data_IF_495984166162
#
_entry.id   IF_495984166162
#
_cell.length_a   1.000
_cell.length_b   1.000
_cell.length_c   1.000
_cell.angle_alpha   90.00
_cell.angle_beta   90.00
_cell.angle_gamma   90.00
#
_symmetry.space_group_name_H-M   'P 1'
#
loop_
_entity.id
_entity.type
_entity.pdbx_description
1 polymer ?
#
# COMPACT_ATOMS: atom_id res chain seq x y z
N UNK A 1 -2.21 14.42 -3.41
CA UNK A 1 -0.80 14.33 -2.74
C UNK A 1 0.62 14.20 -3.23
N UNK A 2 1.42 15.66 -2.82
CA UNK A 2 1.93 16.37 -3.38
C UNK A 2 2.60 17.20 -2.91
N UNK A 3 3.85 18.01 -2.85
CA UNK A 3 3.83 19.42 -2.14
C UNK A 3 3.38 20.62 -2.56
N UNK A 4 2.40 20.74 -1.88
CA UNK A 4 1.30 21.72 -1.73
C UNK A 4 0.39 21.46 -2.74
N UNK A 5 -0.09 20.10 -3.39
CA UNK A 5 -1.24 20.19 -3.91
C UNK A 5 -1.04 20.07 -5.55
N UNK A 6 -0.40 20.81 -5.95
CA UNK A 6 0.62 21.28 -6.76
C UNK A 6 1.48 20.37 -8.07
N UNK A 7 2.37 19.52 -7.48
CA UNK A 7 2.96 19.06 -7.88
C UNK A 7 3.52 17.58 -7.34
N UNK A 8 3.18 16.42 -8.19
CA UNK A 8 2.91 15.38 -8.01
C UNK A 8 2.59 13.66 -8.17
N UNK A 9 3.91 12.72 -8.69
CA UNK A 9 3.63 11.75 -9.65
C UNK A 9 2.68 10.85 -8.50
N UNK A 10 2.71 11.06 -7.42
CA UNK A 10 1.94 10.27 -6.36
C UNK A 10 0.59 10.19 -5.88
N UNK A 11 -0.23 9.50 -5.64
CA UNK A 11 -1.87 9.37 -5.45
C UNK A 11 -2.71 8.68 -5.95
N UNK A 12 -4.25 9.00 -5.73
CA UNK A 12 -5.00 7.24 -6.42
C UNK A 12 -5.59 8.10 -7.15
N UNK A 13 -6.01 6.73 -7.60
CA UNK A 13 -7.26 6.79 -9.06
C UNK A 13 -8.30 5.93 -8.25
N UNK A 14 -9.52 6.34 -8.21
CA UNK A 14 -10.64 5.11 -8.12
C UNK A 14 -11.42 4.97 -9.27
N UNK A 15 -11.82 3.84 -9.01
CA UNK A 15 -13.14 3.48 -10.39
C UNK A 15 -13.98 3.02 -9.22
N UNK A 16 -15.56 3.67 -9.54
CA UNK A 16 -16.69 2.90 -8.67
C UNK A 16 -17.67 2.52 -10.04
N UNK A 17 -18.25 2.01 -9.55
CA UNK A 17 -19.42 1.09 -10.82
C UNK A 17 -20.53 0.53 -10.07
N UNK A 18 -21.65 -0.52 -10.54
CA UNK A 18 -22.15 -1.28 -9.81
C UNK A 18 -22.42 -2.51 -10.62
N UNK A 19 -22.43 -3.92 -10.07
CA UNK A 19 -22.51 -5.07 -10.72
C UNK A 19 -23.99 -6.08 -9.97
N UNK A 20 -24.72 -6.36 -10.75
CA UNK A 20 -25.83 -6.88 -9.95
C UNK A 20 -26.22 -6.44 -8.71
N UNK A 21 -26.61 -5.17 -8.74
CA UNK A 21 -27.12 -4.44 -6.99
C UNK A 21 -25.92 -4.11 -6.23
N UNK A 22 -24.54 -4.52 -6.56
CA UNK A 22 -23.61 -4.41 -5.52
C UNK A 22 -22.95 -3.17 -6.60
N UNK A 23 -22.54 -2.28 -5.01
CA UNK A 23 -21.57 -1.45 -5.33
C UNK A 23 -20.30 -1.66 -5.19
N UNK A 24 -19.40 -1.39 -6.16
CA UNK A 24 -17.87 -1.29 -5.54
C UNK A 24 -17.25 -0.27 -6.21
N UNK A 25 -16.09 -0.09 -5.26
CA UNK A 25 -14.78 0.95 -5.90
C UNK A 25 -13.65 0.31 -5.49
N UNK A 26 -12.89 0.39 -6.89
CA UNK A 26 -11.32 -0.08 -7.08
C UNK A 26 -10.61 1.60 -6.52
N UNK A 27 -9.34 1.61 -5.80
CA UNK A 27 -8.85 2.13 -5.51
C UNK A 27 -7.31 2.05 -6.05
N UNK A 28 -6.22 2.74 -7.25
CA UNK A 28 -4.96 2.48 -7.05
C UNK A 28 -4.09 3.30 -6.36
N UNK A 29 -3.33 3.52 -5.11
CA UNK A 29 -2.34 4.28 -5.33
C UNK A 29 -0.75 4.38 -5.64
N UNK A 30 -0.17 5.06 -5.65
CA UNK A 30 1.14 5.39 -5.67
C UNK A 30 1.50 6.24 -4.57
N UNK A 31 1.81 5.70 -3.37
CA UNK A 31 2.35 6.24 -2.24
C UNK A 31 3.72 6.80 -1.83
N UNK A 32 4.14 7.51 -0.90
CA UNK A 32 5.49 8.37 -0.84
C UNK A 32 6.60 7.20 -0.54
N UNK A 33 7.43 6.82 -1.48
CA UNK A 33 8.78 6.42 -2.15
C UNK A 33 9.61 6.80 -0.93
N UNK A 34 11.01 5.69 -0.69
CA UNK A 34 11.81 5.95 0.15
C UNK A 34 11.61 5.06 1.46
N UNK A 35 12.55 4.62 2.18
CA UNK A 35 12.85 4.26 3.92
C UNK A 35 12.24 5.95 4.49
N UNK A 36 11.60 5.73 5.90
CA UNK A 36 11.45 6.78 6.28
C UNK A 36 10.32 7.53 6.31
N UNK A 37 9.43 7.02 4.74
CA UNK A 37 8.42 7.35 4.29
C UNK A 37 7.03 7.19 5.24
N UNK A 38 7.36 6.95 6.32
CA UNK A 38 5.93 6.22 7.11
C UNK A 38 4.72 6.96 7.28
N UNK A 39 4.98 7.96 7.97
CA UNK A 39 4.27 9.12 8.21
C UNK A 39 3.54 9.56 7.11
N UNK A 40 4.50 10.12 6.13
CA UNK A 40 3.81 10.53 4.99
C UNK A 40 2.67 9.63 4.34
N UNK A 41 3.52 8.32 3.86
CA UNK A 41 2.21 7.46 3.29
C UNK A 41 0.97 7.02 4.15
N UNK A 42 1.07 7.58 5.02
CA UNK A 42 -0.19 7.08 6.06
C UNK A 42 -1.30 8.56 5.95
N UNK A 43 -0.58 9.93 5.46
CA UNK A 43 -1.06 10.84 5.54
C UNK A 43 -1.57 10.81 4.15
N UNK A 44 -1.03 10.46 3.04
CA UNK A 44 -1.27 10.15 1.76
C UNK A 44 -2.64 9.44 1.61
N UNK A 45 -2.64 8.36 2.32
CA UNK A 45 -3.74 6.98 2.25
C UNK A 45 -4.82 8.25 2.74
N UNK A 46 -4.82 8.51 3.95
CA UNK A 46 -6.01 9.13 4.49
C UNK A 46 -6.45 10.74 3.88
N UNK A 47 -5.41 11.06 3.38
CA UNK A 47 -5.46 12.44 2.11
C UNK A 47 -6.77 11.34 1.42
N UNK A 48 -6.36 10.64 0.18
CA UNK A 48 -7.31 9.88 -0.72
C UNK A 48 -8.65 9.75 -0.04
N UNK A 49 -8.19 8.74 1.28
CA UNK A 49 -9.63 8.31 1.70
C UNK A 49 -10.72 9.45 2.01
N UNK A 50 -9.97 10.09 2.59
CA UNK A 50 -11.26 11.57 2.76
C UNK A 50 -11.38 12.78 1.73
N UNK A 51 -10.87 13.15 1.01
CA UNK A 51 -10.92 13.94 -0.66
C UNK A 51 -11.68 13.03 -1.67
N UNK A 52 -11.52 12.25 -1.40
CA UNK A 52 -12.47 11.23 -2.76
C UNK A 52 -13.77 11.15 -2.81
N UNK A 53 -14.36 11.42 -3.40
CA UNK A 53 -15.60 11.78 -3.18
C UNK A 53 -16.98 12.06 -4.27
N UNK A 54 -17.99 10.75 -4.46
CA UNK A 54 -18.92 10.99 -5.60
C UNK A 54 -20.61 11.51 -4.69
N UNK A 55 -20.29 12.70 -5.39
CA UNK A 55 -21.38 13.43 -5.00
C UNK A 55 -23.04 13.72 -5.61
N UNK A 56 -22.79 12.35 -5.97
CA UNK A 56 -24.28 12.25 -7.18
C UNK A 56 -24.79 10.62 -6.48
N UNK A 57 -24.01 9.78 -6.15
CA UNK A 57 -24.56 8.47 -6.30
C UNK A 57 -24.33 8.17 -4.33
N UNK A 58 -25.52 8.75 -4.30
CA UNK A 58 -26.26 7.81 -2.53
C UNK A 58 -26.60 6.58 -3.11
N UNK A 59 -26.80 6.27 -1.96
CA UNK A 59 -25.77 6.10 -0.61
C UNK A 59 -23.98 5.98 -0.45
N UNK A 60 -23.63 5.51 -1.73
CA UNK A 60 -22.59 5.56 -2.01
C UNK A 60 -21.22 6.52 -2.35
N UNK A 61 -21.20 7.92 -1.50
CA UNK A 61 -20.80 9.38 -1.82
C UNK A 61 -19.20 9.00 -1.44
N UNK A 62 -18.68 8.08 -1.11
CA UNK A 62 -17.10 8.22 -0.37
C UNK A 62 -16.88 6.60 -0.25
N UNK A 63 -15.67 6.43 -0.25
CA UNK A 63 -14.63 5.25 -1.15
C UNK A 63 -15.25 4.04 0.11
N UNK A 64 -15.48 4.10 1.31
CA UNK A 64 -15.60 2.94 2.26
C UNK A 64 -17.33 2.80 2.60
N UNK A 65 -18.37 3.40 2.07
CA UNK A 65 -19.66 3.43 1.68
C UNK A 65 -20.28 2.52 0.59
N UNK A 66 -19.07 1.92 -0.40
CA UNK A 66 -19.24 0.90 -1.43
C UNK A 66 -19.50 -0.50 -0.65
N UNK A 67 -20.73 -1.44 -1.05
CA UNK A 67 -20.37 -2.82 -0.39
C UNK A 67 -19.34 -3.65 -0.59
N UNK A 68 -18.24 -3.54 -1.77
CA UNK A 68 -17.34 -3.73 -1.84
C UNK A 68 -16.00 -2.82 -1.91
N UNK A 69 -14.64 -2.58 -1.40
CA UNK A 69 -13.64 -1.60 -1.47
C UNK A 69 -12.56 -2.57 -2.45
N UNK A 70 -12.09 -2.09 -2.97
CA UNK A 70 -10.73 -3.04 -3.28
C UNK A 70 -9.98 -1.59 -3.53
N UNK A 71 -8.51 -1.78 -2.79
CA UNK A 71 -7.66 -1.07 -2.27
C UNK A 71 -6.00 -1.58 -2.50
N UNK A 72 -5.52 -1.14 -3.97
CA UNK A 72 -4.53 -2.13 -4.85
C UNK A 72 -3.30 -0.73 -5.10
N UNK A 73 -2.12 -1.37 -5.23
CA UNK A 73 -0.63 -0.12 -6.00
C UNK A 73 0.23 -0.38 -5.64
N UNK A 74 1.04 0.26 -5.69
CA UNK A 74 2.74 0.36 -5.36
C UNK A 74 2.28 1.75 -3.81
N UNK A 75 2.35 1.04 -2.85
CA UNK A 75 1.91 1.55 -1.67
C UNK A 75 2.69 1.92 -0.84
N UNK A 76 4.27 1.30 -1.21
CA UNK A 76 5.51 1.89 -0.86
C UNK A 76 5.96 1.43 0.57
N UNK A 77 4.78 0.69 1.45
CA UNK A 77 5.62 0.37 3.22
C UNK A 77 7.05 -0.66 2.68
N UNK A 78 7.64 -0.69 3.75
CA UNK A 78 8.65 -0.67 3.83
C UNK A 78 9.16 -1.72 4.78
N UNK A 79 9.99 -3.10 4.95
CA UNK A 79 10.30 -3.49 5.76
C UNK A 79 10.90 -2.55 6.97
N UNK A 80 11.05 -3.42 8.70
CA UNK A 80 11.19 -1.95 9.77
C UNK A 80 13.03 -1.49 9.54
N UNK A 81 13.33 -0.75 9.55
CA UNK A 81 14.26 0.02 8.82
C UNK A 81 15.96 -0.60 9.77
N UNK A 82 15.17 -1.14 11.25
CA UNK A 82 16.15 -1.92 11.82
C UNK A 82 16.90 -3.32 11.19
N UNK A 83 16.34 -4.00 10.01
CA UNK A 83 16.39 -4.75 9.57
C UNK A 83 17.71 -4.37 8.32
N UNK A 84 18.69 -4.98 7.56
CA UNK A 84 19.79 -4.93 6.69
C UNK A 84 19.35 -5.57 5.29
N UNK A 85 19.57 -5.02 4.54
CA UNK A 85 19.03 -5.59 3.32
C UNK A 85 19.71 -7.17 2.73
N UNK A 86 20.81 -7.17 3.38
CA UNK A 86 22.02 -8.90 3.67
C UNK A 86 20.99 -9.43 4.07
N UNK A 87 20.13 -9.48 5.46
CA UNK A 87 19.23 -10.26 6.10
C UNK A 87 18.28 -10.14 5.77
N UNK A 88 17.94 -9.46 5.01
CA UNK A 88 16.46 -9.42 4.55
C UNK A 88 16.47 -10.45 3.20
N UNK A 89 17.44 -10.55 2.34
CA UNK A 89 17.65 -11.29 1.15
C UNK A 89 18.45 -12.94 1.72
N UNK A 90 18.57 -12.99 3.00
CA UNK A 90 19.07 -14.25 3.69
C UNK A 90 17.65 -15.34 4.23
N UNK A 91 17.03 -14.24 4.42
CA UNK A 91 15.80 -15.17 4.88
C UNK A 91 14.38 -14.88 4.04
N UNK A 92 14.84 -14.18 2.91
CA UNK A 92 13.90 -14.34 1.73
C UNK A 92 14.32 -15.73 1.23
N UNK A 93 15.67 -16.14 1.34
CA UNK A 93 16.52 -17.15 0.72
C UNK A 93 16.06 -18.32 1.72
N UNK A 94 16.18 -18.32 3.29
CA UNK A 94 15.69 -19.74 4.03
C UNK A 94 14.05 -20.11 3.86
N UNK A 95 12.80 -18.70 3.19
CA UNK A 95 12.00 -18.69 3.08
C UNK A 95 11.49 -18.21 4.07
N UNK A 96 11.69 -17.58 5.00
CA UNK A 96 10.71 -16.68 6.37
C UNK A 96 10.05 -15.83 6.02
N UNK A 97 9.09 -15.72 5.18
CA UNK A 97 8.35 -14.58 4.68
C UNK A 97 7.46 -14.45 5.89
N UNK A 98 6.98 -15.12 7.07
CA UNK A 98 6.68 -14.83 7.88
C UNK A 98 7.10 -13.64 8.87
N UNK A 99 8.33 -14.36 9.52
CA UNK A 99 9.23 -13.54 10.12
C UNK A 99 9.01 -12.12 9.39
N UNK A 100 9.56 -12.10 8.25
CA UNK A 100 9.63 -10.37 7.18
C UNK A 100 8.18 -10.05 7.52
N UNK A 101 6.79 -10.74 7.58
CA UNK A 101 5.24 -10.25 7.32
C UNK A 101 5.85 -9.38 9.01
N UNK A 102 6.51 -9.75 9.72
CA UNK A 102 6.01 -8.95 11.18
C UNK A 102 6.82 -7.87 11.24
N UNK A 103 8.00 -7.48 9.96
CA UNK A 103 8.23 -5.95 10.31
C UNK A 103 8.01 -5.13 9.42
N UNK A 104 6.81 -5.47 8.61
CA UNK A 104 5.86 -5.47 7.63
C UNK A 104 5.27 -3.68 8.25
N UNK A 105 5.74 -2.27 7.43
CA UNK A 105 5.23 -1.30 7.97
C UNK A 105 3.37 -0.93 7.31
N UNK A 106 3.12 -2.12 6.30
CA UNK A 106 1.73 -1.36 6.16
C UNK A 106 0.88 -2.25 7.03
N UNK A 107 1.26 -3.61 7.54
CA UNK A 107 0.63 -4.20 8.41
C UNK A 107 1.50 -3.82 9.64
N UNK A 108 1.60 -3.00 10.18
CA UNK A 108 1.87 -1.86 11.15
C UNK A 108 1.18 -1.11 11.11
N UNK A 109 0.81 -0.56 10.42
CA UNK A 109 -0.30 0.66 10.09
C UNK A 109 -1.82 0.17 10.49
N UNK A 110 -2.12 -1.26 10.21
CA UNK A 110 -2.86 -1.66 10.32
C UNK A 110 -3.25 -2.09 11.77
N UNK A 111 -2.46 -2.50 12.53
CA UNK A 111 -2.60 -2.97 13.57
C UNK A 111 -2.89 -1.60 14.42
N UNK A 112 -1.69 -0.74 14.06
CA UNK A 112 -1.92 0.67 14.94
C UNK A 112 -3.15 1.21 14.88
N UNK A 113 -3.83 0.85 13.67
CA UNK A 113 -4.48 1.82 13.15
C UNK A 113 -4.73 3.23 12.57
N UNK A 114 -3.45 2.83 12.31
CA UNK A 114 -3.10 4.63 11.58
C UNK A 114 -3.70 4.62 10.25
N UNK A 115 -3.42 3.98 9.13
CA UNK A 115 -4.48 3.58 7.73
C UNK A 115 -4.08 1.49 7.44
N UNK A 116 -5.65 1.85 6.18
CA UNK A 116 -6.24 0.90 5.92
C UNK A 116 -6.87 -0.47 6.91
N UNK A 117 -7.22 0.26 8.24
CA UNK A 117 -7.98 -0.73 9.10
C UNK A 117 -8.79 -1.38 8.73
N UNK A 118 -9.90 -0.61 8.26
CA UNK A 118 -11.62 -1.35 7.38
C UNK A 118 -11.02 -2.34 6.49
N UNK A 119 -9.98 -2.19 5.97
CA UNK A 119 -9.55 -2.94 4.88
C UNK A 119 -9.18 -4.33 5.36
N UNK A 120 -9.33 -5.37 4.83
CA UNK A 120 -8.50 -6.95 4.93
C UNK A 120 -7.02 -7.36 3.76
N UNK A 121 -6.39 -7.87 4.44
CA UNK A 121 -5.01 -8.33 3.46
C UNK A 121 -5.58 -9.40 3.39
N UNK A 122 -4.90 -10.49 2.33
CA UNK A 122 -4.82 -11.73 2.51
C UNK A 122 -3.54 -12.39 2.80
N UNK A 123 -3.23 -13.40 3.35
CA UNK A 123 -1.53 -13.70 3.99
C UNK A 123 -0.81 -13.95 2.86
N UNK A 124 0.17 -12.97 3.29
CA UNK A 124 1.32 -12.81 2.21
C UNK A 124 1.93 -14.19 2.21
N UNK A 125 2.44 -14.85 1.09
CA UNK A 125 3.42 -16.36 1.17
C UNK A 125 4.18 -16.31 0.20
N UNK A 126 4.39 -14.70 -0.34
CA UNK A 126 4.85 -14.78 -1.23
C UNK A 126 6.37 -14.06 -1.00
N UNK A 127 7.73 -14.11 -1.60
CA UNK A 127 8.56 -12.78 -1.56
C UNK A 127 8.51 -11.31 -1.65
N UNK A 128 9.27 -10.92 -1.19
CA UNK A 128 9.42 -8.90 -1.08
C UNK A 128 8.98 -8.91 -2.76
N UNK A 129 8.49 -8.04 -3.04
CA UNK A 129 8.24 -7.64 -4.62
C UNK A 129 8.87 -6.34 -5.02
N UNK A 130 10.07 -5.79 -4.31
CA UNK A 130 11.02 -4.60 -4.54
C UNK A 130 12.00 -4.82 -3.57
N UNK A 131 13.23 -4.30 -3.88
CA UNK A 131 13.88 -4.31 -5.43
C UNK A 131 14.15 -5.00 -5.77
N UNK A 132 14.53 -5.25 -7.23
CA UNK A 132 15.18 -6.16 -8.14
C UNK A 132 16.22 -5.82 -8.78
N UNK A 133 17.47 -6.62 -9.44
CA UNK A 133 18.28 -6.04 -9.97
C UNK A 133 17.87 -5.58 -11.36
N UNK A 134 18.13 -5.04 -12.25
CA UNK A 134 17.32 -4.55 -13.54
C UNK A 134 17.81 -6.19 -14.16
N UNK A 135 16.75 -6.05 -15.33
CA UNK A 135 16.63 -7.30 -16.04
C UNK A 135 16.89 -8.73 -15.38
N UNK A 136 16.48 -8.91 -13.72
CA UNK A 136 16.29 -9.94 -13.12
C UNK A 136 14.84 -10.02 -12.70
N UNK A 137 14.41 -11.09 -12.20
CA UNK A 137 13.66 -11.38 -11.03
C UNK A 137 13.64 -12.53 -9.74
N UNK A 138 15.02 -12.61 -9.68
CA UNK A 138 15.63 -13.76 -9.20
C UNK A 138 16.85 -13.00 -8.03
N UNK A 139 17.29 -11.72 -8.49
CA UNK A 139 18.29 -11.47 -7.56
C UNK A 139 17.70 -9.78 -7.29
N UNK A 140 17.60 -9.83 -6.09
CA UNK A 140 17.51 -8.35 -5.53
C UNK A 140 18.89 -7.33 -5.36
N UNK A 141 18.70 -5.97 -5.35
CA UNK A 141 19.53 -4.38 -5.66
C UNK A 141 19.61 -4.51 -3.84
N UNK A 142 20.54 -5.21 -3.25
CA UNK A 142 21.15 -4.75 -1.98
C UNK A 142 21.73 -3.19 -1.82
N UNK A 143 22.00 -2.53 -2.64
CA UNK A 143 22.45 -1.01 -2.36
C UNK A 143 20.96 -0.38 -2.10
N UNK A 144 20.22 -0.52 -2.64
CA UNK A 144 19.03 0.20 -2.28
C UNK A 144 18.30 -0.31 -0.99
N UNK A 145 17.54 -0.13 -0.76
CA UNK A 145 16.60 -0.80 0.27
C UNK A 145 14.78 0.01 -0.18
#
# INVERSE_FOLDING_TARGET
TGLAGFWGNKGGVCVRFSVRGCSVCCVNSHLAAHDGGYEERVQQYNTILHTTAFPHTPPTTSILYHDYVFWMGDLNFRLDPCISAEEINTRVRKGDIAGLYKLDELNKAQTDRDAFEPLIEAPITFPPTYKYKEKTIAEYDLNRR
#
